data_IF_683710770379
#
_entry.id   IF_683710770379
#
_cell.length_a   1.000
_cell.length_b   1.000
_cell.length_c   1.000
_cell.angle_alpha   90.00
_cell.angle_beta   90.00
_cell.angle_gamma   90.00
#
_symmetry.space_group_name_H-M   'P 1'
#
loop_
_entity.id
_entity.type
_entity.pdbx_description
1 polymer ?
#
# COMPACT_ATOMS: atom_id res chain seq x y z
N UNK A 1 12.70 -32.48 -53.70
CA UNK A 1 12.78 -33.13 -52.45
C UNK A 1 14.31 -33.40 -52.23
N UNK A 2 15.33 -32.75 -52.28
CA UNK A 2 16.84 -32.83 -52.40
C UNK A 2 17.31 -31.73 -51.37
N UNK A 3 16.88 -30.61 -51.62
CA UNK A 3 17.12 -29.21 -50.54
C UNK A 3 16.63 -29.51 -48.82
N UNK A 4 15.75 -30.02 -48.85
CA UNK A 4 15.14 -30.46 -47.25
C UNK A 4 16.00 -30.59 -46.72
N UNK A 5 16.71 -32.12 -47.17
CA UNK A 5 17.45 -33.09 -46.55
C UNK A 5 19.00 -32.64 -45.95
N UNK A 6 19.33 -31.47 -46.43
CA UNK A 6 20.57 -30.57 -46.37
C UNK A 6 20.84 -29.77 -45.25
N UNK A 7 19.72 -28.96 -44.79
CA UNK A 7 19.55 -28.06 -43.99
C UNK A 7 18.56 -28.18 -42.65
N UNK A 8 18.40 -29.17 -42.80
CA UNK A 8 17.36 -29.67 -41.61
C UNK A 8 18.41 -30.00 -40.14
N UNK A 9 19.58 -30.00 -40.33
CA UNK A 9 20.47 -30.28 -38.88
C UNK A 9 20.85 -28.81 -38.85
N UNK A 10 20.75 -27.80 -39.61
CA UNK A 10 20.84 -26.39 -38.98
C UNK A 10 19.28 -25.67 -38.76
N UNK A 11 18.73 -26.03 -39.00
CA UNK A 11 17.21 -25.42 -38.66
C UNK A 11 16.88 -26.29 -37.05
N UNK A 12 17.57 -27.73 -36.84
CA UNK A 12 17.20 -28.56 -35.43
C UNK A 12 18.07 -27.56 -34.71
N UNK A 13 19.58 -27.29 -35.03
CA UNK A 13 20.60 -26.48 -34.02
C UNK A 13 20.10 -25.13 -33.71
N UNK A 14 19.58 -24.52 -34.55
CA UNK A 14 19.47 -22.90 -34.14
C UNK A 14 18.21 -22.88 -33.33
N UNK A 15 16.93 -24.00 -33.44
CA UNK A 15 16.03 -23.87 -32.85
C UNK A 15 16.15 -24.22 -31.37
N UNK A 16 17.49 -25.30 -31.20
CA UNK A 16 17.84 -25.92 -30.10
C UNK A 16 18.58 -24.67 -29.35
N UNK A 17 19.20 -23.52 -30.01
CA UNK A 17 19.92 -22.31 -29.81
C UNK A 17 18.72 -21.34 -28.73
N UNK A 18 17.97 -21.22 -29.44
CA UNK A 18 16.89 -20.29 -29.56
C UNK A 18 16.10 -20.91 -28.05
N UNK A 19 16.12 -22.41 -27.54
CA UNK A 19 15.06 -23.05 -26.69
C UNK A 19 16.25 -22.40 -25.50
N UNK A 20 17.45 -22.92 -25.54
CA UNK A 20 18.74 -22.51 -24.49
C UNK A 20 18.34 -21.36 -24.13
N UNK A 21 18.63 -20.07 -25.18
CA UNK A 21 18.76 -18.81 -24.90
C UNK A 21 17.25 -18.77 -24.08
N UNK A 22 16.11 -18.60 -24.76
CA UNK A 22 14.98 -18.44 -23.90
C UNK A 22 14.68 -18.96 -22.29
N UNK A 23 15.36 -20.41 -22.37
CA UNK A 23 15.25 -20.74 -21.05
C UNK A 23 16.37 -20.42 -19.82
N UNK A 24 17.68 -19.72 -20.45
CA UNK A 24 18.52 -18.95 -19.83
C UNK A 24 17.80 -17.77 -19.17
N UNK A 25 17.38 -17.01 -20.01
CA UNK A 25 16.45 -15.70 -19.85
C UNK A 25 15.66 -15.98 -18.62
N UNK A 26 14.82 -16.77 -18.82
CA UNK A 26 13.47 -17.48 -18.20
C UNK A 26 14.57 -17.36 -16.49
N UNK A 27 15.42 -17.95 -16.76
CA UNK A 27 16.46 -18.74 -15.50
C UNK A 27 17.00 -17.30 -14.79
N UNK A 28 17.62 -16.71 -15.36
CA UNK A 28 18.15 -14.86 -15.23
C UNK A 28 16.78 -14.57 -14.74
N UNK A 29 15.49 -14.42 -14.93
CA UNK A 29 14.47 -13.52 -14.60
C UNK A 29 13.32 -14.57 -13.09
N UNK A 30 13.92 -15.57 -13.10
CA UNK A 30 13.41 -16.79 -12.24
C UNK A 30 14.19 -16.58 -10.45
N UNK A 31 15.44 -16.53 -10.78
CA UNK A 31 16.36 -16.52 -9.74
C UNK A 31 16.53 -14.67 -9.26
N UNK A 32 16.19 -15.73 -7.96
CA UNK A 32 15.86 -14.19 -6.71
C UNK A 32 17.29 -13.45 -6.80
N UNK A 33 17.38 -12.10 -7.22
CA UNK A 33 18.61 -11.21 -7.63
C UNK A 33 18.45 -11.31 -5.51
N UNK A 34 19.54 -11.80 -5.24
CA UNK A 34 19.90 -11.58 -3.91
C UNK A 34 20.60 -9.46 -3.95
N UNK A 35 19.27 -8.92 -3.77
CA UNK A 35 19.49 -7.55 -3.73
C UNK A 35 20.74 -7.37 -2.90
N UNK A 36 21.60 -7.50 -2.29
CA UNK A 36 22.73 -6.66 -1.27
C UNK A 36 22.08 -5.49 -1.00
N UNK A 37 21.55 -5.38 -0.12
CA UNK A 37 21.13 -4.29 0.27
C UNK A 37 22.30 -3.01 0.50
N UNK A 38 22.86 -2.44 -0.65
CA UNK A 38 23.94 -1.47 -1.01
C UNK A 38 23.18 0.21 0.26
N UNK A 39 24.04 -0.37 1.14
CA UNK A 39 23.40 0.84 2.23
C UNK A 39 24.18 2.55 1.50
N UNK A 40 23.31 2.75 0.30
CA UNK A 40 23.82 4.24 0.43
C UNK A 40 23.57 4.79 1.63
N UNK A 41 24.55 5.97 1.70
CA UNK A 41 24.81 6.61 3.00
C UNK A 41 23.38 7.30 2.80
N UNK A 42 22.55 7.72 2.96
CA UNK A 42 21.12 8.13 2.93
C UNK A 42 21.38 10.05 3.49
N UNK A 43 21.45 10.61 2.27
CA UNK A 43 21.40 12.12 2.10
C UNK A 43 20.37 12.47 2.35
N UNK A 44 20.03 13.18 3.71
CA UNK A 44 18.71 13.92 4.31
C UNK A 44 17.64 14.43 3.05
N UNK A 45 16.86 13.71 2.88
CA UNK A 45 16.04 14.53 1.44
C UNK A 45 15.30 15.26 2.05
N UNK A 46 15.00 16.20 0.88
CA UNK A 46 14.93 17.56 1.31
C UNK A 46 13.26 16.94 1.78
N UNK A 47 12.27 18.27 2.04
CA UNK A 47 11.06 18.28 2.62
C UNK A 47 9.95 18.16 1.44
N UNK A 48 8.93 17.27 1.70
CA UNK A 48 7.98 17.51 0.06
C UNK A 48 7.36 18.46 0.81
N UNK A 49 5.98 19.30 -0.48
CA UNK A 49 5.38 20.55 0.01
C UNK A 49 4.14 19.54 0.62
N UNK A 50 3.61 20.30 1.49
CA UNK A 50 2.02 19.53 2.43
C UNK A 50 1.31 18.63 1.56
N UNK A 51 0.60 19.36 0.23
CA UNK A 51 0.05 18.37 -0.68
C UNK A 51 0.29 17.30 -0.80
N UNK A 52 2.37 17.53 -1.85
CA UNK A 52 2.81 15.98 -1.82
C UNK A 52 2.99 14.95 -0.52
N UNK A 53 3.42 15.60 0.38
CA UNK A 53 3.63 14.47 1.54
C UNK A 53 2.12 14.07 1.93
N UNK A 54 1.03 14.46 2.18
CA UNK A 54 -0.16 13.96 2.04
C UNK A 54 -0.63 12.90 0.99
N UNK A 55 -0.33 12.56 -0.31
CA UNK A 55 -0.74 12.00 -1.42
C UNK A 55 0.11 10.68 -1.13
N UNK A 56 1.45 11.20 -0.85
CA UNK A 56 2.34 9.84 -0.60
C UNK A 56 2.03 9.34 0.74
N UNK A 57 1.57 9.68 1.69
CA UNK A 57 0.61 9.31 2.71
C UNK A 57 -0.31 8.16 2.72
N UNK A 58 -1.29 8.86 1.45
CA UNK A 58 -1.82 8.28 0.96
C UNK A 58 -2.06 6.66 0.10
N UNK A 59 -1.11 6.96 -0.67
CA UNK A 59 -0.18 6.26 -1.17
C UNK A 59 0.17 4.85 -0.33
N UNK A 60 1.11 5.09 0.99
CA UNK A 60 1.71 4.50 1.78
C UNK A 60 0.02 3.72 2.23
N UNK A 61 -1.01 4.02 2.86
CA UNK A 61 -2.36 3.45 3.44
C UNK A 61 -2.63 2.45 2.28
N UNK A 62 -3.16 3.12 1.09
CA UNK A 62 -3.61 2.35 -0.11
C UNK A 62 -3.19 1.00 -0.35
N UNK A 63 -1.85 1.46 -0.25
CA UNK A 63 -1.07 -0.03 0.02
C UNK A 63 -0.92 -1.18 1.50
N UNK A 64 -0.92 -0.84 2.43
CA UNK A 64 -0.70 -1.05 3.55
C UNK A 64 0.48 -1.24 3.77
N UNK A 65 1.42 0.22 3.67
CA UNK A 65 2.63 0.78 4.06
C UNK A 65 2.64 1.31 5.28
N UNK A 66 1.43 1.24 6.10
CA UNK A 66 2.15 2.63 7.46
C UNK A 66 3.03 1.85 8.47
N UNK A 67 3.74 2.70 9.07
CA UNK A 67 4.69 2.41 9.67
C UNK A 67 4.41 0.97 10.53
N UNK A 68 3.08 0.67 11.17
CA UNK A 68 2.83 -0.29 12.17
C UNK A 68 2.42 -1.76 10.91
N UNK A 69 2.20 -1.51 9.66
CA UNK A 69 2.37 -2.67 8.44
C UNK A 69 3.99 -3.14 8.57
N UNK A 70 4.16 -1.97 7.73
CA UNK A 70 5.34 -1.61 7.84
C UNK A 70 6.48 -3.02 8.67
N UNK A 71 6.20 -2.14 10.34
CA UNK A 71 7.21 -2.94 11.23
C UNK A 71 6.81 -4.37 11.52
N UNK A 72 5.16 -4.63 11.31
CA UNK A 72 4.92 -5.94 11.45
C UNK A 72 5.08 -6.80 10.30
N UNK A 73 5.69 -6.44 9.03
CA UNK A 73 6.16 -7.39 8.41
C UNK A 73 7.72 -7.62 8.69
N UNK A 74 8.34 -7.27 9.21
CA UNK A 74 9.51 -7.23 9.71
C UNK A 74 10.59 -6.26 8.66
N UNK A 75 10.32 -5.25 8.37
CA UNK A 75 11.02 -4.56 7.87
C UNK A 75 12.75 -4.09 8.65
N UNK A 76 13.80 -4.42 7.76
CA UNK A 76 14.89 -3.09 8.76
C UNK A 76 14.93 -1.91 8.05
N UNK A 77 15.51 -0.80 9.06
CA UNK A 77 15.43 0.59 8.57
C UNK A 77 15.55 0.68 6.66
N UNK A 78 16.89 0.39 6.65
CA UNK A 78 17.06 -0.25 5.18
C UNK A 78 16.18 -0.44 4.36
N UNK A 79 15.52 -1.50 4.32
CA UNK A 79 14.65 -1.81 3.92
C UNK A 79 13.29 -0.96 3.59
N UNK A 80 12.84 -0.38 4.65
CA UNK A 80 11.96 0.54 5.13
C UNK A 80 12.35 1.98 4.80
N UNK A 81 12.94 1.99 4.41
CA UNK A 81 13.49 3.42 3.41
C UNK A 81 13.47 3.03 2.13
N UNK A 82 13.73 2.14 1.47
CA UNK A 82 13.86 1.89 -0.12
C UNK A 82 12.52 1.57 -0.09
N UNK A 83 11.75 1.14 0.70
CA UNK A 83 9.96 0.87 -0.08
C UNK A 83 9.13 2.16 0.05
N UNK A 84 9.62 3.86 1.73
CA UNK A 84 9.29 4.48 1.46
C UNK A 84 9.88 5.61 0.76
N UNK A 85 10.52 5.36 -0.31
CA UNK A 85 11.48 5.89 -1.15
C UNK A 85 11.05 5.48 -2.59
N UNK A 86 10.94 4.40 -2.97
CA UNK A 86 10.58 4.09 -3.80
C UNK A 86 9.07 4.43 -4.16
N UNK A 87 7.81 4.56 -2.64
CA UNK A 87 6.92 5.39 -3.46
C UNK A 87 6.74 6.80 -3.71
N UNK A 88 7.54 7.71 -2.59
CA UNK A 88 7.86 8.91 -2.98
C UNK A 88 8.46 9.04 -4.28
N UNK A 89 9.26 8.58 -4.66
CA UNK A 89 9.74 8.76 -5.63
C UNK A 89 9.02 8.23 -7.52
N UNK A 90 8.17 7.18 -7.02
CA UNK A 90 7.03 6.98 -7.85
C UNK A 90 6.06 8.06 -7.99
N UNK A 91 5.64 8.48 -7.28
CA UNK A 91 4.60 9.57 -6.57
C UNK A 91 5.65 11.19 -7.67
N UNK A 92 6.63 11.50 -7.31
CA UNK A 92 7.30 12.66 -7.75
C UNK A 92 7.23 12.35 -9.95
N UNK A 93 7.33 11.22 -9.99
CA UNK A 93 7.65 10.64 -11.30
C UNK A 93 6.38 10.59 -11.87
N UNK A 94 5.18 10.33 -11.22
CA UNK A 94 3.80 10.41 -11.84
C UNK A 94 2.56 11.34 -11.51
N UNK A 95 3.45 12.41 -10.50
CA UNK A 95 2.14 13.10 -9.53
C UNK A 95 1.00 13.79 -10.52
N UNK A 96 1.12 13.99 -12.05
CA UNK A 96 0.30 14.59 -12.73
C UNK A 96 -1.09 13.03 -12.67
N UNK A 97 -0.94 12.07 -12.95
CA UNK A 97 -1.38 10.83 -13.49
C UNK A 97 -2.18 10.57 -11.58
N UNK A 98 -1.67 10.40 -10.78
CA UNK A 98 -1.44 10.12 -9.69
C UNK A 98 -3.01 11.20 -9.30
N UNK A 99 -2.58 12.84 -9.52
CA UNK A 99 -3.74 13.49 -9.24
C UNK A 99 -5.03 13.42 -9.98
N UNK A 100 -5.04 12.94 -11.51
CA UNK A 100 -5.63 12.35 -11.87
C UNK A 100 -7.02 11.82 -11.61
N UNK A 101 -6.28 10.21 -11.19
CA UNK A 101 -6.78 9.00 -10.66
C UNK A 101 -7.55 9.51 -9.67
N UNK A 102 -7.00 10.44 -8.48
CA UNK A 102 -8.11 10.85 -7.30
C UNK A 102 -8.87 11.80 -7.47
N UNK A 103 -8.27 12.75 -8.65
CA UNK A 103 -9.56 13.46 -9.24
C UNK A 103 -10.67 12.89 -9.78
N UNK A 104 -10.52 12.14 -10.79
CA UNK A 104 -12.03 11.19 -11.37
C UNK A 104 -12.49 10.44 -10.31
N UNK A 105 -11.72 10.07 -9.06
CA UNK A 105 -12.92 9.11 -7.78
C UNK A 105 -13.62 10.12 -7.42
N UNK A 106 -12.96 11.42 -7.00
CA UNK A 106 -13.65 12.33 -6.08
C UNK A 106 -15.12 12.67 -7.40
N UNK A 107 -14.55 12.86 -8.65
CA UNK A 107 -15.68 13.85 -9.30
C UNK A 107 -16.68 12.90 -9.45
N UNK A 108 -16.90 11.14 -9.81
CA UNK A 108 -17.68 10.10 -9.65
C UNK A 108 -18.12 10.28 -8.61
N UNK A 109 -17.83 10.02 -7.24
CA UNK A 109 -17.94 9.74 -6.30
C UNK A 109 -19.14 11.33 -5.87
N UNK A 110 -18.77 12.41 -6.24
CA UNK A 110 -19.49 13.43 -5.85
C UNK A 110 -20.93 13.74 -7.09
N UNK A 111 -20.55 13.06 -8.12
CA UNK A 111 -21.87 12.83 -9.00
C UNK A 111 -22.60 12.42 -8.95
N UNK A 112 -21.94 11.15 -8.50
CA UNK A 112 -23.04 10.06 -7.82
C UNK A 112 -23.75 10.46 -6.11
N UNK A 113 -22.89 10.94 -5.38
CA UNK A 113 -23.98 11.62 -4.52
C UNK A 113 -24.93 12.09 -4.69
N UNK A 114 -24.62 13.68 -5.44
CA UNK A 114 -25.63 14.61 -5.88
C UNK A 114 -26.75 14.23 -6.60
N UNK A 115 -26.40 12.92 -7.37
CA UNK A 115 -27.67 12.23 -7.91
C UNK A 115 -28.22 11.54 -7.02
N UNK A 116 -28.05 10.47 -6.19
CA UNK A 116 -28.63 10.09 -4.63
C UNK A 116 -29.40 11.11 -4.45
N UNK A 117 -29.21 12.17 -4.46
CA UNK A 117 -29.36 13.25 -3.31
C UNK A 117 -30.68 13.44 -4.09
N UNK A 118 -30.74 13.86 -5.35
CA UNK A 118 -32.24 14.61 -5.98
C UNK A 118 -32.85 13.75 -6.01
N UNK A 119 -32.50 12.47 -6.27
CA UNK A 119 -33.66 11.20 -6.20
C UNK A 119 -34.51 10.87 -4.89
N UNK A 120 -33.51 11.08 -3.73
CA UNK A 120 -34.52 10.97 -2.35
C UNK A 120 -35.02 12.41 -1.65
N UNK A 121 -34.68 13.18 -2.15
CA UNK A 121 -35.11 14.58 -1.59
C UNK A 121 -35.99 15.55 -3.04
N UNK A 122 -36.52 15.23 -4.06
CA UNK A 122 -37.07 15.86 -4.96
C UNK A 122 -38.64 15.20 -5.33
N UNK A 123 -38.98 15.58 -6.13
CA UNK A 123 -40.12 14.83 -7.30
C UNK A 123 -39.57 13.61 -7.86
N UNK A 124 -40.16 12.99 -8.11
CA UNK A 124 -39.40 11.44 -9.06
C UNK A 124 -39.16 11.39 -9.96
N UNK A 125 -38.09 12.40 -10.87
CA UNK A 125 -37.48 12.53 -12.45
C UNK A 125 -36.56 10.94 -12.96
N UNK A 126 -37.85 10.74 -13.94
CA UNK A 126 -37.19 9.58 -14.53
C UNK A 126 -36.08 9.39 -15.14
N UNK A 127 -35.61 10.79 -15.38
CA UNK A 127 -34.08 11.04 -16.34
C UNK A 127 -33.44 10.96 -15.44
N UNK A 128 -32.86 11.23 -14.40
CA UNK A 128 -32.54 11.30 -13.35
C UNK A 128 -31.69 10.33 -12.37
N UNK A 129 -33.16 9.36 -12.57
CA UNK A 129 -32.80 7.38 -12.62
C UNK A 129 -32.08 6.92 -13.35
N UNK A 130 -32.36 7.04 -14.98
CA UNK A 130 -31.83 6.31 -15.94
C UNK A 130 -30.12 6.70 -16.29
N UNK A 131 -29.83 7.84 -15.67
CA UNK A 131 -28.63 7.74 -15.20
C UNK A 131 -27.71 7.55 -14.03
N UNK A 132 -28.28 6.97 -13.11
CA UNK A 132 -27.71 6.34 -11.82
C UNK A 132 -26.84 4.97 -12.82
N UNK A 133 -27.14 4.20 -13.14
CA UNK A 133 -26.33 2.95 -13.82
C UNK A 133 -24.98 3.38 -14.45
N UNK A 134 -24.94 4.38 -15.30
CA UNK A 134 -24.20 5.33 -15.84
C UNK A 134 -22.84 6.09 -14.97
N UNK A 135 -23.47 6.51 -13.87
CA UNK A 135 -22.70 7.14 -12.55
C UNK A 135 -21.85 5.91 -11.64
N UNK A 136 -22.56 4.90 -11.60
CA UNK A 136 -22.34 3.57 -11.19
C UNK A 136 -20.71 2.78 -11.64
N UNK A 137 -21.20 2.76 -13.35
CA UNK A 137 -20.06 2.59 -14.06
C UNK A 137 -18.95 3.49 -13.88
N UNK A 138 -19.26 4.57 -14.27
CA UNK A 138 -18.01 5.58 -14.06
C UNK A 138 -17.10 5.40 -12.74
N UNK A 139 -17.78 5.28 -11.63
CA UNK A 139 -17.31 5.24 -10.36
C UNK A 139 -16.34 3.73 -10.57
N UNK A 140 -16.96 2.37 -10.83
CA UNK A 140 -16.14 1.31 -11.06
C UNK A 140 -15.15 1.62 -12.10
N UNK A 141 -14.62 2.37 -13.03
CA UNK A 141 -14.00 2.65 -14.19
C UNK A 141 -12.96 3.35 -13.40
N UNK A 142 -13.04 4.35 -12.87
CA UNK A 142 -12.58 5.35 -11.96
C UNK A 142 -11.84 4.23 -10.75
N UNK A 143 -12.42 3.36 -9.73
CA UNK A 143 -11.92 2.86 -9.11
C UNK A 143 -10.71 1.27 -9.55
N UNK A 144 -11.49 0.94 -10.70
CA UNK A 144 -10.37 0.21 -11.04
C UNK A 144 -8.96 0.69 -12.00
N UNK A 145 -9.88 1.94 -12.56
CA UNK A 145 -7.91 2.58 -13.16
C UNK A 145 -6.96 2.90 -11.85
N UNK A 146 -7.58 3.39 -10.58
CA UNK A 146 -6.83 3.88 -9.65
C UNK A 146 -5.90 2.47 -8.78
N UNK A 147 -6.93 1.12 -9.13
CA UNK A 147 -6.14 -0.04 -8.71
C UNK A 147 -5.63 -0.84 -9.36
N UNK A 148 -5.62 -0.88 -10.90
CA UNK A 148 -4.50 -0.75 -11.41
C UNK A 148 -2.90 0.06 -11.61
N UNK A 149 -3.10 1.39 -11.18
CA UNK A 149 -2.01 2.28 -10.99
C UNK A 149 -1.87 1.57 -9.54
N UNK A 150 -2.00 1.47 -8.36
CA UNK A 150 -1.82 0.89 -7.15
C UNK A 150 -0.96 -0.35 -7.33
N UNK A 151 -1.30 -1.61 -8.59
CA UNK A 151 -1.31 -2.61 -8.68
C UNK A 151 0.34 -3.08 -9.68
N UNK A 152 0.23 -1.47 -10.36
CA UNK A 152 1.72 -1.17 -11.37
C UNK A 152 2.78 -0.84 -9.77
N UNK A 153 2.24 0.06 -9.34
CA UNK A 153 3.55 0.48 -7.84
C UNK A 153 4.02 -0.44 -7.17
N UNK A 154 2.49 -1.67 -6.54
CA UNK A 154 3.10 -2.64 -5.98
C UNK A 154 3.97 -3.54 -6.55
N UNK A 155 3.98 -4.14 -7.78
CA UNK A 155 4.81 -4.59 -8.55
C UNK A 155 6.08 -3.82 -8.39
N UNK A 156 7.01 -3.06 -8.29
CA UNK A 156 7.79 -2.55 -8.01
C UNK A 156 8.41 -2.54 -6.88
N UNK A 157 7.50 -2.63 -5.55
CA UNK A 157 7.32 -2.60 -4.58
C UNK A 157 8.08 -4.20 -4.34
N UNK A 158 7.35 -5.05 -4.90
CA UNK A 158 7.62 -6.50 -4.40
C UNK A 158 8.94 -6.93 -4.33
N UNK A 159 9.56 -6.73 -5.93
CA UNK A 159 10.67 -6.68 -5.85
C UNK A 159 11.95 -6.33 -4.96
N UNK A 160 11.76 -5.33 -3.84
CA UNK A 160 12.62 -5.14 -2.99
C UNK A 160 12.01 -5.70 -1.23
N UNK A 161 10.91 -6.72 -1.40
CA UNK A 161 10.71 -7.83 -0.18
C UNK A 161 11.09 -9.68 -0.20
N UNK A 162 11.95 -9.05 0.57
CA UNK A 162 12.38 -10.95 0.71
C UNK A 162 11.23 -11.53 1.02
N UNK A 163 11.10 -12.70 0.31
CA UNK A 163 9.60 -14.05 0.25
C UNK A 163 8.54 -14.19 1.47
N UNK A 164 9.67 -14.22 2.51
CA UNK A 164 8.42 -13.93 3.39
C UNK A 164 7.69 -12.70 3.99
N UNK A 165 8.78 -11.10 3.89
CA UNK A 165 7.91 -10.39 3.90
C UNK A 165 6.96 -9.94 2.35
N UNK A 166 7.12 -10.60 1.57
CA UNK A 166 6.05 -10.97 0.22
C UNK A 166 4.89 -11.49 0.55
N UNK A 167 4.87 -12.36 1.32
CA UNK A 167 3.85 -13.20 1.84
C UNK A 167 2.78 -12.59 3.12
N UNK A 168 3.65 -11.68 3.95
CA UNK A 168 3.08 -10.92 4.66
C UNK A 168 2.41 -9.85 4.40
N UNK A 169 3.06 -9.24 3.32
CA UNK A 169 2.87 -8.05 2.72
C UNK A 169 1.49 -8.50 1.99
N UNK A 170 1.11 -9.54 1.10
CA UNK A 170 0.08 -9.90 0.09
C UNK A 170 -1.33 -9.69 0.81
N UNK A 171 -0.95 -10.95 2.17
CA UNK A 171 -2.13 -11.09 3.36
C UNK A 171 -2.75 -9.61 3.53
N UNK A 172 -1.64 -8.56 4.05
CA UNK A 172 -2.10 -7.26 4.64
C UNK A 172 -2.52 -6.50 3.63
N UNK A 173 -2.50 -6.53 2.32
CA UNK A 173 -3.25 -6.25 1.46
C UNK A 173 -5.19 -6.96 1.25
N UNK A 174 -4.82 -7.89 0.67
CA UNK A 174 -6.14 -8.74 1.09
C UNK A 174 -7.26 -8.37 2.14
N UNK A 175 -6.13 -8.03 3.31
CA UNK A 175 -6.95 -7.38 4.84
C UNK A 175 -7.29 -6.12 4.63
N UNK A 176 -6.79 -5.17 3.86
CA UNK A 176 -6.77 -3.75 3.89
C UNK A 176 -7.81 -2.79 4.03
N UNK A 177 -8.87 -4.02 4.56
CA UNK A 177 -10.14 -3.06 5.00
C UNK A 177 -10.25 -3.30 6.72
N UNK A 178 -9.54 -4.09 7.41
CA UNK A 178 -9.57 -4.74 8.71
C UNK A 178 -8.38 -3.35 9.26
N UNK A 179 -8.68 -3.23 10.75
CA UNK A 179 -7.38 -2.57 11.72
C UNK A 179 -6.39 -3.67 11.44
N UNK A 180 -5.29 -2.61 11.79
CA UNK A 180 -4.12 -2.77 11.21
C UNK A 180 -3.47 -4.50 12.16
N UNK A 181 -3.50 -4.55 13.33
CA UNK A 181 -3.48 -5.91 13.60
C UNK A 181 -3.60 -7.11 13.33
N UNK A 182 -4.80 -7.07 12.76
CA UNK A 182 -5.41 -8.05 12.26
C UNK A 182 -5.10 -8.12 10.53
N UNK A 183 -4.94 -7.56 9.84
CA UNK A 183 -4.13 -7.66 8.29
C UNK A 183 -3.20 -8.46 8.13
N UNK A 184 -2.43 -8.69 9.18
CA UNK A 184 -1.08 -9.88 8.64
C UNK A 184 -2.28 -11.29 8.71
N UNK A 185 -2.99 -11.43 9.46
CA UNK A 185 -3.99 -12.91 9.91
C UNK A 185 -4.72 -13.56 8.55
N UNK A 186 -4.40 -15.20 8.97
CA UNK A 186 -5.82 -15.30 7.96
C UNK A 186 -7.00 -15.51 8.87
N UNK A 187 -7.93 -15.03 7.58
CA UNK A 187 -8.97 -14.79 8.16
C UNK A 187 -9.91 -15.53 7.32
N UNK A 188 -11.54 -15.77 7.76
CA UNK A 188 -12.56 -16.35 6.80
C UNK A 188 -13.81 -15.04 7.03
N UNK A 189 -14.44 -15.26 5.77
CA UNK A 189 -15.08 -14.56 5.14
C UNK A 189 -15.72 -13.81 6.34
N UNK A 190 -16.55 -14.71 7.05
CA UNK A 190 -17.97 -14.56 8.23
C UNK A 190 -16.84 -13.45 9.21
N UNK A 191 -15.56 -14.06 10.01
CA UNK A 191 -14.43 -13.52 10.66
C UNK A 191 -14.08 -12.07 10.23
N UNK A 192 -14.04 -11.91 8.71
CA UNK A 192 -13.59 -10.53 8.05
C UNK A 192 -15.11 -9.42 8.92
N UNK A 193 -15.87 -10.01 8.21
CA UNK A 193 -17.07 -9.24 8.10
C UNK A 193 -17.58 -8.46 9.76
N UNK A 194 -17.41 -9.51 11.02
CA UNK A 194 -17.55 -9.53 12.23
C UNK A 194 -16.38 -8.26 12.54
N UNK A 195 -14.98 -8.60 12.33
CA UNK A 195 -14.17 -7.74 12.30
C UNK A 195 -13.70 -6.12 11.72
N UNK A 196 -14.74 -6.48 10.54
CA UNK A 196 -14.84 -5.20 10.22
C UNK A 196 -15.96 -4.38 10.55
N UNK A 197 -16.87 -4.67 11.17
CA UNK A 197 -18.01 -4.29 11.85
C UNK A 197 -17.61 -3.70 12.99
N UNK A 198 -16.67 -4.78 14.17
CA UNK A 198 -15.89 -4.44 15.30
C UNK A 198 -15.39 -3.55 15.61
N UNK A 199 -14.88 -3.11 14.36
CA UNK A 199 -13.67 -1.92 14.11
C UNK A 199 -14.37 -0.89 13.84
N UNK A 200 -15.62 -0.52 13.73
CA UNK A 200 -16.35 0.86 13.89
C UNK A 200 -16.88 0.86 15.27
N UNK A 201 -16.94 -0.01 15.95
CA UNK A 201 -17.04 -0.12 17.94
C UNK A 201 -16.06 -0.32 18.45
N UNK A 202 -14.65 0.44 18.67
CA UNK A 202 -13.72 0.42 19.23
C UNK A 202 -13.90 -0.38 20.40
N UNK A 203 -14.61 0.18 21.44
CA UNK A 203 -15.43 -0.55 22.91
C UNK A 203 -15.38 -2.17 23.18
N UNK A 204 -15.76 -2.37 21.64
CA UNK A 204 -16.29 -4.00 21.73
C UNK A 204 -15.12 -4.79 21.01
N UNK A 205 -13.94 -4.52 20.78
CA UNK A 205 -12.64 -4.93 20.48
C UNK A 205 -11.81 -6.50 21.28
N UNK A 206 -12.11 -5.54 22.34
CA UNK A 206 -11.36 -6.93 23.51
C UNK A 206 -12.10 -8.05 23.35
N UNK A 207 -13.43 -7.98 23.21
CA UNK A 207 -14.53 -9.01 23.04
C UNK A 207 -14.52 -9.71 22.16
N UNK A 208 -14.01 -9.32 20.92
CA UNK A 208 -14.17 -9.71 19.48
C UNK A 208 -12.77 -10.43 19.45
N UNK A 209 -11.91 -10.09 19.61
CA UNK A 209 -10.69 -11.34 19.47
C UNK A 209 -10.84 -12.15 20.59
N UNK A 210 -11.57 -11.97 21.63
CA UNK A 210 -11.95 -13.74 22.38
C UNK A 210 -12.62 -14.41 21.85
N UNK A 211 -13.56 -14.31 21.29
CA UNK A 211 -14.30 -14.88 20.70
C UNK A 211 -14.57 -15.22 19.43
N UNK A 212 -13.78 -14.70 18.76
CA UNK A 212 -13.78 -14.51 16.75
C UNK A 212 -12.68 -15.41 16.79
N UNK A 213 -11.54 -15.37 17.13
CA UNK A 213 -10.43 -15.69 16.68
C UNK A 213 -9.65 -16.96 17.16
N UNK A 214 -9.67 -18.01 16.27
CA UNK A 214 -8.67 -19.23 17.14
C UNK A 214 -7.63 -18.83 17.49
N UNK A 215 -7.10 -20.09 18.22
CA UNK A 215 -5.82 -20.07 19.14
C UNK A 215 -4.58 -19.32 18.31
N UNK A 216 -4.64 -20.07 17.11
CA UNK A 216 -3.63 -20.01 15.56
C UNK A 216 -3.42 -18.68 15.24
N UNK A 217 -4.97 -17.93 15.27
CA UNK A 217 -4.91 -16.92 14.71
C UNK A 217 -4.60 -15.54 15.88
N UNK A 218 -4.63 -16.21 16.68
CA UNK A 218 -4.38 -15.10 17.83
C UNK A 218 -2.64 -15.13 18.22
N UNK A 219 -1.91 -16.48 17.98
CA UNK A 219 -0.88 -16.35 18.42
C UNK A 219 -0.10 -15.49 17.05
N UNK A 220 -0.82 -15.84 15.77
CA UNK A 220 0.06 -14.87 14.19
C UNK A 220 -0.38 -13.18 14.84
N UNK A 221 -1.03 -12.87 15.67
CA UNK A 221 -1.24 -11.56 15.68
C UNK A 221 -0.13 -10.85 17.22
N UNK A 222 0.02 -12.11 17.70
CA UNK A 222 0.94 -11.56 18.89
C UNK A 222 2.43 -11.86 18.05
N UNK A 223 2.46 -12.97 17.28
CA UNK A 223 3.99 -12.62 16.89
C UNK A 223 4.27 -11.96 15.85
N UNK A 224 3.16 -11.13 15.14
CA UNK A 224 3.32 -9.63 14.68
C UNK A 224 3.17 -8.71 15.14
N UNK A 225 3.04 -8.97 16.44
CA UNK A 225 3.00 -7.86 17.61
C UNK A 225 4.07 -7.69 17.74
N UNK A 226 4.78 -8.86 18.32
CA UNK A 226 6.74 -9.00 18.40
C UNK A 226 7.71 -8.20 17.55
N UNK A 227 7.13 -8.85 16.28
CA UNK A 227 8.04 -8.62 15.19
C UNK A 227 7.98 -6.82 14.99
N UNK A 228 6.74 -6.54 15.06
CA UNK A 228 6.52 -4.78 14.63
C UNK A 228 7.02 -4.38 15.85
N UNK A 229 7.35 -4.47 17.24
CA UNK A 229 8.14 -4.19 18.19
C UNK A 229 9.79 -3.99 18.17
N UNK A 230 9.95 -5.32 17.38
CA UNK A 230 11.61 -5.34 17.60
C UNK A 230 12.08 -4.69 15.81
N UNK A 231 11.38 -4.18 14.96
CA UNK A 231 11.99 -3.38 13.91
C UNK A 231 10.83 -1.75 13.84
N UNK A 232 10.03 -1.50 14.72
CA UNK A 232 9.68 -0.58 15.24
C UNK A 232 10.19 1.05 14.50
N UNK A 233 11.38 1.06 15.57
CA UNK A 233 12.11 1.93 15.78
C UNK A 233 13.09 2.48 14.30
N UNK A 234 13.42 1.52 13.72
CA UNK A 234 14.14 1.44 12.05
C UNK A 234 13.08 1.90 11.67
N UNK A 235 12.00 1.61 11.30
CA UNK A 235 10.69 1.96 10.74
C UNK A 235 10.71 3.64 10.62
N UNK A 236 10.52 4.19 11.72
CA UNK A 236 10.27 5.44 12.22
C UNK A 236 11.21 6.21 11.78
N UNK A 237 12.52 5.85 11.99
CA UNK A 237 13.97 5.88 11.38
C UNK A 237 13.83 6.56 9.86
N UNK A 238 13.30 5.27 9.52
CA UNK A 238 12.99 5.41 7.61
C UNK A 238 12.11 6.70 7.48
N UNK A 239 11.19 6.15 7.68
CA UNK A 239 9.73 7.14 7.90
C UNK A 239 10.39 8.67 8.00
N UNK A 240 11.19 8.87 9.06
CA UNK A 240 11.59 10.54 9.31
C UNK A 240 12.50 10.61 8.04
N UNK A 241 13.58 10.02 8.12
CA UNK A 241 14.67 10.29 6.58
C UNK A 241 14.10 10.37 5.61
N UNK A 242 13.68 9.41 4.69
CA UNK A 242 12.79 9.49 3.54
C UNK A 242 11.32 10.35 3.12
N UNK A 243 10.64 10.36 4.36
CA UNK A 243 9.71 11.35 4.27
C UNK A 243 9.81 12.06 5.05
N UNK A 244 10.40 13.12 5.70
CA UNK A 244 10.20 13.76 6.55
C UNK A 244 8.66 15.01 6.96
N UNK A 245 8.67 15.52 7.87
CA UNK A 245 7.30 16.14 8.32
C UNK A 245 7.62 17.42 7.65
N UNK A 246 6.94 18.01 6.54
CA UNK A 246 6.77 19.71 6.40
C UNK A 246 6.92 20.37 7.44
N UNK A 247 7.69 21.67 7.29
CA UNK A 247 7.98 22.10 8.73
C UNK A 247 6.40 22.96 9.15
N UNK A 248 5.26 23.17 8.02
CA UNK A 248 4.07 23.60 8.46
C UNK A 248 3.09 22.55 8.85
N UNK A 249 3.73 21.42 9.20
CA UNK A 249 3.20 20.63 9.70
C UNK A 249 3.81 19.90 11.56
N UNK A 250 4.82 20.61 10.90
CA UNK A 250 5.46 20.41 12.62
C UNK A 250 4.82 21.20 13.78
N UNK A 251 4.43 20.35 14.87
CA UNK A 251 3.80 20.85 16.04
C UNK A 251 4.49 22.16 16.29
N UNK A 252 3.92 23.38 16.55
CA UNK A 252 4.69 24.66 16.62
C UNK A 252 4.76 24.15 18.60
N UNK A 253 6.43 24.24 18.55
CA UNK A 253 6.81 24.20 20.63
C UNK A 253 6.39 25.35 20.79
N UNK A 254 5.23 24.53 21.96
CA UNK A 254 4.81 25.65 22.91
C UNK A 254 5.81 26.13 23.43
N UNK A 255 6.41 27.12 23.11
CA UNK A 255 7.20 27.59 24.70
C UNK A 255 6.62 27.92 26.08
N UNK A 256 7.34 27.32 26.73
CA UNK A 256 6.79 26.70 28.38
C UNK A 256 6.39 28.58 28.61
N UNK A 257 5.34 28.68 28.98
CA UNK A 257 5.09 29.86 29.70
C UNK A 257 5.68 30.04 31.03
N UNK A 258 6.86 30.69 31.29
CA UNK A 258 7.30 30.56 32.44
C UNK A 258 6.47 31.65 33.19
N UNK A 259 5.27 31.29 34.28
CA UNK A 259 4.36 31.52 35.16
C UNK A 259 5.49 32.11 36.09
N UNK A 260 6.14 33.62 36.43
CA UNK A 260 7.12 34.00 37.37
C UNK A 260 6.21 34.30 38.34
N UNK A 261 6.15 33.74 39.42
CA UNK A 261 5.92 33.53 40.54
C UNK A 261 6.33 34.59 41.02
N UNK A 262 5.65 35.91 40.88
CA UNK A 262 6.32 37.31 41.85
C UNK A 262 5.97 36.85 43.37
N UNK A 263 6.64 36.72 44.19
CA UNK A 263 7.21 36.43 45.23
C UNK A 263 6.67 37.74 45.77
N UNK A 264 5.05 38.35 46.50
CA UNK A 264 4.83 39.69 46.67
C UNK A 264 5.33 39.53 48.35
N UNK A 265 5.71 40.58 48.95
CA UNK A 265 6.32 40.84 50.35
C UNK A 265 5.43 40.75 51.29
#
# INVERSE_FOLDING_TARGET
MAVIKKHWFAVTFNTALIVVAVAWVILAYALPRVVQGQSAIATPVEALSVYDYQHVQALRRDLTMSNADLGAMGLTQVQAEQMIGTIRDWYLANKAAADQYDRNIQTAKRNLRQTMQKIHVGPRNETVLRQMPGLQKQLADAATAKKAMLDNLASQLVVRLETAQQSRWQKRRDNAGLPEPYRGTTLNQAQLQQLTRAARRPEAAGSIENNILNFSQKQQIQEARQIAASHMSGVIKADETMLPLPEELKPEAVEPVIIEVSEMP
#
